data_IF_810481580257
#
_entry.id   IF_810481580257
#
_cell.length_a   1.000
_cell.length_b   1.000
_cell.length_c   1.000
_cell.angle_alpha   90.00
_cell.angle_beta   90.00
_cell.angle_gamma   90.00
#
_symmetry.space_group_name_H-M   'P 1'
#
loop_
_entity.id
_entity.type
_entity.pdbx_description
1 polymer ?
#
# COMPACT_ATOMS: atom_id res chain seq x y z
N UNK A 1 1.99 15.15 -10.64
CA UNK A 1 3.70 15.08 -10.88
C UNK A 1 3.73 13.49 -10.97
N UNK A 2 4.76 12.63 -11.54
CA UNK A 2 4.95 11.59 -11.83
C UNK A 2 6.25 11.37 -10.73
N UNK A 3 6.84 10.17 -10.31
CA UNK A 3 7.89 9.72 -9.65
C UNK A 3 9.03 10.00 -10.31
N UNK A 4 10.54 10.19 -10.21
CA UNK A 4 10.97 10.23 -10.80
C UNK A 4 11.09 8.66 -10.69
N UNK A 5 12.37 8.37 -11.78
CA UNK A 5 12.83 6.65 -12.63
C UNK A 5 13.79 6.25 -11.40
N UNK A 6 14.34 6.72 -10.70
CA UNK A 6 15.15 5.93 -9.67
C UNK A 6 13.81 5.68 -8.18
N UNK A 7 12.82 6.47 -8.14
CA UNK A 7 11.78 6.31 -7.56
C UNK A 7 11.04 5.39 -7.70
N UNK A 8 10.82 5.11 -9.08
CA UNK A 8 9.93 4.11 -9.69
C UNK A 8 10.66 2.52 -9.89
N UNK A 9 11.60 2.52 -9.71
CA UNK A 9 12.46 1.25 -9.41
C UNK A 9 12.26 0.60 -8.09
N UNK A 10 12.43 1.96 -7.11
CA UNK A 10 12.64 1.57 -6.20
C UNK A 10 11.01 0.62 -5.40
N UNK A 11 10.26 1.52 -5.94
CA UNK A 11 8.58 1.13 -5.45
C UNK A 11 8.31 -0.28 -6.17
N UNK A 12 9.05 -0.35 -7.18
CA UNK A 12 8.68 -1.42 -8.25
C UNK A 12 9.05 -2.45 -7.51
N UNK A 13 10.23 -2.52 -6.99
CA UNK A 13 11.30 -3.84 -6.29
C UNK A 13 10.51 -4.29 -4.92
N UNK A 14 10.60 -2.90 -4.03
CA UNK A 14 9.66 -3.04 -2.73
C UNK A 14 8.66 -3.47 -3.02
N UNK A 15 7.61 -3.15 -3.50
CA UNK A 15 6.07 -2.93 -3.14
C UNK A 15 5.66 -4.87 -3.69
N UNK A 16 6.51 -5.00 -4.91
CA UNK A 16 6.05 -6.41 -5.58
C UNK A 16 6.91 -7.37 -4.13
N UNK A 17 8.07 -7.22 -3.64
CA UNK A 17 8.80 -7.76 -2.79
C UNK A 17 7.53 -7.92 -1.74
N UNK A 18 7.36 -6.85 -0.98
CA UNK A 18 6.42 -6.71 0.02
C UNK A 18 4.92 -7.47 -0.19
N UNK A 19 4.18 -7.24 -1.11
CA UNK A 19 3.01 -7.85 -1.37
C UNK A 19 3.37 -9.32 -1.63
N UNK A 20 4.16 -9.81 -1.95
CA UNK A 20 4.71 -11.68 -2.37
C UNK A 20 5.08 -12.10 -0.95
N UNK A 21 5.42 -11.66 -0.14
CA UNK A 21 5.73 -11.66 1.26
C UNK A 21 4.88 -12.15 2.34
N UNK A 22 3.86 -11.01 2.13
CA UNK A 22 2.96 -10.93 3.24
C UNK A 22 1.41 -11.98 2.39
N UNK A 23 1.68 -12.24 1.37
CA UNK A 23 -0.15 -13.22 1.56
C UNK A 23 1.20 -14.37 0.64
N UNK A 24 0.87 -15.38 1.77
CA UNK A 24 1.61 -16.61 0.80
C UNK A 24 0.73 -17.08 -0.27
N UNK A 25 1.54 -18.15 -0.81
CA UNK A 25 0.62 -18.41 -1.99
C UNK A 25 -0.29 -19.26 -1.65
N UNK A 26 -0.53 -19.99 -0.44
CA UNK A 26 -1.95 -21.05 -0.78
C UNK A 26 -3.03 -19.99 -0.26
N UNK A 27 -3.15 -19.26 -0.39
CA UNK A 27 -3.82 -18.51 0.55
C UNK A 27 -4.19 -17.17 -0.83
N UNK A 28 -3.57 -17.07 -2.03
CA UNK A 28 -3.83 -15.83 -3.15
C UNK A 28 -5.37 -16.11 -3.63
N UNK A 29 -5.60 -17.06 -3.45
CA UNK A 29 -7.34 -17.35 -4.16
C UNK A 29 -8.51 -16.63 -3.46
N UNK A 30 -7.54 -16.25 -1.66
CA UNK A 30 -8.52 -16.10 -1.27
C UNK A 30 -8.41 -14.18 -1.00
N UNK A 31 -7.68 -13.69 -1.31
CA UNK A 31 -6.82 -12.13 -1.25
C UNK A 31 -5.48 -12.27 -1.58
N UNK A 32 -5.63 -11.17 -2.44
CA UNK A 32 -4.34 -10.32 -3.39
C UNK A 32 -4.04 -9.20 -2.09
N UNK A 33 -2.95 -9.10 -2.59
CA UNK A 33 -2.40 -7.65 -2.30
C UNK A 33 -1.95 -6.69 -3.18
N UNK A 34 -2.23 -5.45 -3.72
CA UNK A 34 -1.54 -4.77 -5.06
C UNK A 34 -1.31 -3.58 -4.74
N UNK A 35 -0.56 -2.64 -5.66
CA UNK A 35 -0.85 -1.39 -5.34
C UNK A 35 -0.97 -0.88 -6.95
N UNK A 36 -1.12 0.33 -7.02
CA UNK A 36 -1.39 1.39 -7.82
C UNK A 36 -0.10 2.53 -7.48
N UNK A 37 0.20 3.00 -8.59
CA UNK A 37 1.11 4.21 -9.29
C UNK A 37 0.33 5.18 -10.29
N UNK A 38 -0.04 6.24 -9.03
CA UNK A 38 -1.03 7.88 -9.76
C UNK A 38 0.00 8.72 -9.64
N UNK A 39 0.73 9.29 -10.42
CA UNK A 39 1.82 10.47 -10.47
C UNK A 39 2.22 10.40 -9.29
N UNK A 40 3.14 10.83 -8.66
CA UNK A 40 3.67 11.03 -7.33
C UNK A 40 3.24 10.27 -5.85
N UNK A 41 2.46 9.71 -5.99
CA UNK A 41 1.52 8.31 -4.81
C UNK A 41 1.32 6.79 -5.48
N UNK A 42 1.69 6.08 -4.24
CA UNK A 42 1.44 4.79 -4.64
C UNK A 42 0.26 4.01 -3.20
N UNK A 43 -1.01 3.68 -3.62
CA UNK A 43 -1.55 3.46 -3.20
C UNK A 43 -1.90 1.37 -3.39
N UNK A 44 -1.42 1.17 -1.54
CA UNK A 44 -1.68 -0.38 -1.27
C UNK A 44 -3.61 -0.69 -1.62
N UNK A 45 -3.48 -1.58 -2.30
CA UNK A 45 -4.73 -2.22 -1.68
C UNK A 45 -5.18 -3.46 -1.82
N UNK A 46 -5.77 -3.71 -0.66
CA UNK A 46 -6.31 -5.56 -0.23
C UNK A 46 -7.11 -6.08 -1.08
N UNK A 47 -7.65 -6.84 -2.29
CA UNK A 47 -8.12 -7.26 -3.01
C UNK A 47 -8.77 -8.76 -2.11
N UNK A 48 -10.33 -8.94 -2.02
CA UNK A 48 -10.91 -10.09 -1.74
C UNK A 48 -12.05 -10.56 -2.71
N UNK A 49 -12.25 -11.79 -2.95
CA UNK A 49 -13.47 -12.39 -3.75
C UNK A 49 -14.81 -11.82 -3.15
N UNK A 50 -15.55 -11.42 -3.58
CA UNK A 50 -17.20 -11.26 -2.73
C UNK A 50 -17.49 -12.40 -2.18
N UNK A 51 -18.75 -12.21 -1.35
CA UNK A 51 -18.74 -13.39 -0.34
C UNK A 51 -20.11 -14.05 -1.37
N UNK A 52 -20.52 -13.33 -2.01
CA UNK A 52 -22.05 -13.40 -2.84
C UNK A 52 -22.05 -13.69 -4.56
N UNK A 53 -20.77 -13.71 -4.63
CA UNK A 53 -20.17 -13.85 -5.78
C UNK A 53 -18.72 -14.02 -5.90
N UNK A 54 -17.77 -15.34 -5.83
CA UNK A 54 -16.70 -15.72 -5.88
C UNK A 54 -15.48 -15.35 -7.11
N UNK A 55 -16.63 -15.22 -8.46
CA UNK A 55 -16.15 -14.54 -9.61
C UNK A 55 -15.76 -13.13 -9.41
N UNK A 56 -16.11 -12.30 -8.90
CA UNK A 56 -16.00 -11.12 -8.58
C UNK A 56 -14.75 -10.63 -7.45
N UNK A 57 -14.12 -9.43 -7.52
CA UNK A 57 -13.26 -9.27 -6.62
C UNK A 57 -13.49 -7.67 -6.01
N UNK A 58 -13.40 -7.44 -4.61
CA UNK A 58 -13.58 -6.16 -4.52
C UNK A 58 -12.23 -5.46 -3.83
N UNK A 59 -12.19 -4.21 -3.90
CA UNK A 59 -10.70 -3.83 -3.43
C UNK A 59 -11.24 -2.74 -2.54
N UNK A 60 -9.90 -2.94 -1.41
CA UNK A 60 -9.56 -1.93 -0.39
C UNK A 60 -8.60 -1.24 -0.19
N UNK A 61 -8.30 0.17 -0.35
CA UNK A 61 -7.12 0.70 -0.37
C UNK A 61 -6.90 0.64 1.50
N UNK A 62 -5.60 0.27 1.36
CA UNK A 62 -5.08 -0.22 2.81
C UNK A 62 -4.38 1.30 3.01
N UNK A 63 -3.59 1.80 2.02
CA UNK A 63 -2.33 2.77 2.81
C UNK A 63 -1.82 3.26 1.51
N UNK A 64 -1.93 4.61 1.71
CA UNK A 64 -1.23 5.83 0.42
C UNK A 64 0.11 6.37 0.88
N UNK A 65 1.18 5.76 -0.16
CA UNK A 65 2.24 6.50 -0.17
C UNK A 65 2.58 7.81 -0.78
N UNK A 66 3.13 9.05 -0.37
CA UNK A 66 3.36 10.30 -1.21
C UNK A 66 4.62 10.38 -1.35
N UNK A 67 5.07 10.62 -2.30
CA UNK A 67 6.68 11.70 -2.44
C UNK A 67 6.77 12.90 -2.82
N UNK A 68 7.67 13.59 -2.00
CA UNK A 68 7.69 15.18 -2.43
C UNK A 68 8.90 15.01 -2.72
N UNK A 69 9.13 15.65 -3.87
CA UNK A 69 10.34 16.32 -4.79
C UNK A 69 10.83 17.28 -3.83
N UNK A 70 10.81 18.00 -3.55
CA UNK A 70 11.14 19.15 -2.63
C UNK A 70 12.06 18.37 -1.35
N UNK A 71 11.58 17.45 -0.34
CA UNK A 71 12.38 17.28 0.76
C UNK A 71 12.94 15.63 0.06
N UNK A 72 12.79 15.06 -1.20
CA UNK A 72 12.95 13.91 -1.14
C UNK A 72 12.54 12.75 0.07
N UNK A 73 11.20 12.89 0.72
CA UNK A 73 10.49 11.80 1.46
C UNK A 73 9.48 11.69 1.33
N UNK A 74 8.98 10.08 1.84
CA UNK A 74 7.39 9.32 1.40
C UNK A 74 6.88 10.01 2.69
N UNK A 75 5.63 10.37 2.35
CA UNK A 75 4.69 10.60 3.10
C UNK A 75 3.68 9.35 3.71
N UNK A 76 3.53 8.74 4.44
CA UNK A 76 2.19 7.34 4.49
C UNK A 76 1.40 7.77 5.25
N UNK A 77 -0.24 7.38 4.99
CA UNK A 77 -1.19 7.80 4.80
C UNK A 77 -2.17 6.85 5.38
N UNK A 78 -2.88 6.46 6.19
CA UNK A 78 -4.29 5.38 6.30
C UNK A 78 -5.48 6.27 6.86
N UNK A 79 -6.11 5.12 6.45
CA UNK A 79 -7.50 5.54 6.39
C UNK A 79 -8.67 5.29 7.66
N UNK A 80 -9.17 6.06 7.72
CA UNK A 80 -9.94 6.08 8.95
C UNK A 80 -11.88 4.99 8.99
N UNK A 81 -12.33 5.13 9.43
CA UNK A 81 -13.66 4.53 9.47
C UNK A 81 -14.36 4.91 8.48
N UNK A 82 -14.15 6.57 8.46
CA UNK A 82 -14.89 7.17 7.30
C UNK A 82 -14.25 7.13 5.59
N UNK A 83 -13.42 6.50 5.55
CA UNK A 83 -12.00 6.61 4.36
C UNK A 83 -11.92 8.00 4.09
N UNK A 84 -11.80 8.93 5.57
CA UNK A 84 -10.37 9.71 5.45
C UNK A 84 -9.51 9.62 5.62
N UNK A 85 -8.42 10.35 5.15
CA UNK A 85 -6.77 9.76 4.77
C UNK A 85 -6.33 10.80 6.08
N UNK A 86 -5.38 9.90 6.85
CA UNK A 86 -5.03 10.65 8.00
C UNK A 86 -3.01 9.95 8.04
N UNK A 87 -2.50 10.98 8.18
CA UNK A 87 -1.06 10.98 8.25
C UNK A 87 -0.32 10.14 9.14
N UNK A 88 0.27 9.58 9.06
CA UNK A 88 1.05 8.31 9.99
C UNK A 88 2.33 8.64 10.07
N UNK A 89 3.07 9.00 9.19
CA UNK A 89 4.42 8.57 9.53
C UNK A 89 4.71 9.47 7.97
N UNK A 90 6.25 10.11 8.20
CA UNK A 90 7.17 10.13 7.15
C UNK A 90 8.89 9.70 7.18
N UNK A 91 9.26 9.42 5.74
CA UNK A 91 10.58 8.95 5.93
C UNK A 91 10.84 8.56 4.55
N UNK A 92 12.00 7.27 4.57
CA UNK A 92 12.26 6.62 3.53
C UNK A 92 11.26 5.44 3.52
N UNK A 93 10.78 4.86 2.21
CA UNK A 93 9.77 4.13 1.62
C UNK A 93 10.18 3.17 1.96
N UNK A 94 11.08 2.30 2.58
CA UNK A 94 11.24 0.82 3.64
C UNK A 94 10.53 1.35 4.72
N UNK A 95 10.94 2.06 5.56
CA UNK A 95 10.72 2.56 6.68
C UNK A 95 9.24 2.28 6.69
N UNK A 96 8.37 3.11 5.99
CA UNK A 96 7.21 3.07 5.20
C UNK A 96 6.28 2.43 5.42
N UNK A 97 7.12 1.18 4.14
CA UNK A 97 6.26 -0.30 4.03
C UNK A 97 6.51 -0.90 5.51
N UNK A 98 7.60 -1.06 6.36
CA UNK A 98 8.23 -1.52 7.50
C UNK A 98 7.01 -1.41 8.58
N UNK A 99 6.63 -0.36 8.87
CA UNK A 99 5.36 0.37 9.27
C UNK A 99 4.20 0.03 9.28
N UNK A 100 3.68 -0.37 7.50
CA UNK A 100 2.36 -1.33 7.52
C UNK A 100 2.63 -2.61 8.18
N UNK A 101 3.94 -3.23 8.07
CA UNK A 101 3.28 -4.21 8.27
C UNK A 101 3.52 -4.78 9.73
N UNK A 102 4.54 -3.97 10.29
CA UNK A 102 4.38 -4.14 11.72
C UNK A 102 2.95 -3.19 11.89
N UNK A 103 2.01 -2.93 11.59
CA UNK A 103 0.90 -1.64 12.01
C UNK A 103 0.73 -1.98 13.19
N UNK A 104 1.76 -0.99 14.28
CA UNK A 104 1.69 -0.70 15.74
C UNK A 104 0.16 -0.21 16.01
N UNK A 105 -0.45 0.49 15.39
CA UNK A 105 -1.82 0.67 15.73
C UNK A 105 -3.30 0.48 15.53
N UNK A 106 -2.89 -0.90 14.57
CA UNK A 106 -4.07 -1.71 14.09
C UNK A 106 -4.86 -0.70 12.72
N UNK A 107 -4.05 0.46 12.48
CA UNK A 107 -4.81 1.13 11.39
C UNK A 107 -4.97 0.67 10.02
N UNK A 108 -4.03 -0.55 9.43
CA UNK A 108 -3.78 -0.63 8.49
C UNK A 108 -4.58 -2.26 7.96
N UNK A 109 -4.50 -2.72 9.03
CA UNK A 109 -4.94 -4.61 8.74
C UNK A 109 -6.19 -4.99 9.73
N UNK A 110 -6.56 -3.85 10.92
CA UNK A 110 -7.41 -3.83 11.84
C UNK A 110 -6.63 -4.74 13.47
#
# INVERSE_FOLDING_TARGET
>A
MSLPELELHRVDKLFNQFCNQRIPLEVRDQIKLLFNIKGNKVILIESRPYYDDPSKWTEMPVAQFEYSEKTKQWSLFGYNRNDKRLPIAKGSLDKLINEVDADPSGIFWG
#
